data_IF_261896393644
#
_entry.id   IF_261896393644
#
_cell.length_a   1.000
_cell.length_b   1.000
_cell.length_c   1.000
_cell.angle_alpha   90.00
_cell.angle_beta   90.00
_cell.angle_gamma   90.00
#
_symmetry.space_group_name_H-M   'P 1'
#
loop_
_entity.id
_entity.type
_entity.pdbx_description
1 polymer ?
#
# COMPACT_ATOMS: atom_id res chain seq x y z
N UNK A 1 35.39 -39.08 -36.61
CA UNK A 1 35.16 -39.46 -35.40
C UNK A 1 34.34 -38.48 -34.52
N UNK A 2 32.77 -38.22 -34.69
CA UNK A 2 32.03 -37.08 -34.04
C UNK A 2 31.31 -38.03 -33.02
N UNK A 3 31.47 -37.37 -31.75
CA UNK A 3 30.28 -38.34 -30.72
C UNK A 3 29.18 -37.49 -30.84
N UNK A 4 28.20 -37.52 -31.18
CA UNK A 4 26.89 -36.64 -30.58
C UNK A 4 26.52 -37.02 -29.88
N UNK A 5 26.17 -36.89 -28.11
CA UNK A 5 25.23 -37.43 -27.31
C UNK A 5 24.03 -36.50 -27.18
N UNK A 6 23.25 -37.24 -28.31
CA UNK A 6 21.73 -36.65 -27.82
C UNK A 6 21.15 -36.64 -26.58
N UNK A 7 21.46 -35.59 -25.85
CA UNK A 7 20.46 -35.62 -24.57
C UNK A 7 19.16 -35.53 -24.99
N UNK A 8 18.41 -36.74 -24.14
CA UNK A 8 16.65 -36.76 -24.32
C UNK A 8 16.01 -35.65 -23.37
N UNK A 9 15.73 -35.34 -24.06
CA UNK A 9 14.20 -34.44 -23.34
C UNK A 9 13.77 -35.55 -23.04
N UNK A 10 13.13 -35.99 -21.46
CA UNK A 10 12.30 -36.28 -20.86
C UNK A 10 11.59 -35.60 -20.49
N UNK A 11 11.00 -34.61 -20.96
CA UNK A 11 10.19 -33.71 -20.03
C UNK A 11 8.83 -34.60 -20.29
N UNK A 12 8.34 -35.08 -18.77
CA UNK A 12 7.14 -35.60 -18.21
C UNK A 12 6.39 -34.68 -18.04
N UNK A 13 5.04 -34.54 -19.05
CA UNK A 13 4.04 -33.91 -18.44
C UNK A 13 3.38 -34.30 -17.47
N UNK A 14 3.90 -33.47 -15.96
CA UNK A 14 3.67 -34.06 -14.83
C UNK A 14 2.36 -33.29 -14.56
N UNK A 15 1.41 -33.88 -14.88
CA UNK A 15 0.06 -33.53 -14.58
C UNK A 15 -0.34 -32.77 -13.20
N UNK A 16 -0.39 -31.68 -12.68
CA UNK A 16 -0.31 -31.17 -11.55
C UNK A 16 -1.93 -31.91 -10.71
N UNK A 17 -1.40 -32.39 -9.30
CA UNK A 17 -2.25 -33.03 -9.15
C UNK A 17 -3.44 -32.46 -8.60
N UNK A 18 -4.43 -33.05 -8.88
CA UNK A 18 -5.99 -32.81 -8.74
C UNK A 18 -5.99 -31.93 -7.45
N UNK A 19 -6.52 -30.20 -7.28
CA UNK A 19 -6.63 -29.91 -6.40
C UNK A 19 -7.76 -30.46 -5.16
N UNK A 20 -7.50 -30.41 -4.12
CA UNK A 20 -8.24 -30.80 -3.15
C UNK A 20 -9.89 -30.03 -2.87
N UNK A 21 -11.08 -30.99 -2.60
CA UNK A 21 -11.95 -30.18 -2.22
C UNK A 21 -12.41 -28.97 -2.00
N UNK A 22 -11.47 -29.09 -0.69
CA UNK A 22 -11.31 -27.47 -0.02
C UNK A 22 -11.19 -26.29 -0.76
N UNK A 23 -9.77 -26.49 -1.65
CA UNK A 23 -9.34 -25.59 -2.40
C UNK A 23 -10.59 -24.87 -3.40
N UNK A 24 -11.29 -26.32 -4.09
CA UNK A 24 -12.09 -26.04 -4.87
C UNK A 24 -13.43 -24.86 -4.46
N UNK A 25 -13.61 -26.02 -2.96
CA UNK A 25 -14.61 -24.83 -2.70
C UNK A 25 -14.51 -23.45 -2.26
N UNK A 26 -12.96 -23.23 -1.72
CA UNK A 26 -12.51 -21.52 -1.43
C UNK A 26 -12.16 -20.93 -2.46
N UNK A 27 -11.89 -21.26 -4.16
CA UNK A 27 -12.05 -20.87 -5.46
C UNK A 27 -13.26 -20.36 -5.60
N UNK A 28 -14.07 -21.30 -5.37
CA UNK A 28 -15.23 -20.55 -5.93
C UNK A 28 -15.76 -19.52 -5.11
N UNK A 29 -15.67 -19.44 -3.69
CA UNK A 29 -15.60 -18.18 -2.82
C UNK A 29 -15.09 -16.94 -3.47
N UNK A 30 -13.56 -16.77 -3.84
CA UNK A 30 -13.19 -16.21 -4.44
C UNK A 30 -13.75 -15.81 -5.70
N UNK A 31 -13.97 -16.44 -6.70
CA UNK A 31 -14.75 -16.24 -7.97
C UNK A 31 -16.06 -15.36 -7.70
N UNK A 32 -16.82 -15.77 -6.09
CA UNK A 32 -17.90 -14.61 -5.85
C UNK A 32 -17.70 -13.61 -5.32
N UNK A 33 -16.31 -13.38 -4.86
CA UNK A 33 -16.17 -12.20 -4.38
C UNK A 33 -15.42 -11.15 -6.03
N UNK A 34 -15.05 -12.11 -6.67
CA UNK A 34 -14.25 -11.31 -7.96
C UNK A 34 -15.63 -10.49 -9.19
N UNK A 35 -17.07 -11.06 -8.82
CA UNK A 35 -18.76 -11.16 -9.73
C UNK A 35 -18.67 -9.73 -8.34
N UNK A 36 -18.94 -10.35 -7.35
CA UNK A 36 -19.31 -9.26 -6.63
C UNK A 36 -18.33 -7.83 -6.18
N UNK A 37 -17.35 -7.82 -6.96
CA UNK A 37 -16.30 -6.67 -7.21
C UNK A 37 -16.67 -5.97 -8.01
N UNK A 38 -16.61 -6.48 -9.18
CA UNK A 38 -17.36 -6.02 -10.75
C UNK A 38 -18.60 -5.29 -10.72
N UNK A 39 -19.87 -6.03 -10.02
CA UNK A 39 -20.98 -5.47 -10.07
C UNK A 39 -20.95 -4.47 -9.38
N UNK A 40 -20.15 -4.46 -7.80
CA UNK A 40 -20.64 -3.13 -6.69
C UNK A 40 -18.84 -3.49 -6.12
N UNK A 41 -18.62 -1.90 -6.96
CA UNK A 41 -16.63 -2.25 -6.20
C UNK A 41 -16.81 -1.28 -4.83
N UNK A 42 -17.80 -0.96 -4.47
CA UNK A 42 -18.02 -0.70 -2.76
C UNK A 42 -18.11 -1.76 -1.95
N UNK A 43 -18.99 -2.68 -2.07
CA UNK A 43 -18.72 -3.77 -1.80
C UNK A 43 -17.77 -4.70 -1.14
N UNK A 44 -16.93 -5.22 -2.28
CA UNK A 44 -15.26 -5.48 -1.83
C UNK A 44 -14.03 -4.87 -2.66
N UNK A 45 -13.33 -4.01 -2.20
CA UNK A 45 -12.46 -3.46 -3.08
C UNK A 45 -11.64 -4.38 -3.63
N UNK A 46 -10.85 -3.36 -4.69
CA UNK A 46 -10.07 -4.23 -5.52
C UNK A 46 -8.72 -4.56 -4.61
N UNK A 47 -8.43 -3.73 -3.24
CA UNK A 47 -7.17 -4.00 -2.68
C UNK A 47 -8.04 -5.37 -1.58
N UNK A 48 -8.87 -5.67 -1.15
CA UNK A 48 -9.04 -6.43 -0.42
C UNK A 48 -9.45 -7.78 -1.40
N UNK A 49 -9.72 -7.68 -2.83
CA UNK A 49 -10.20 -9.08 -3.23
C UNK A 49 -8.66 -9.22 -3.44
N UNK A 50 -7.96 -8.92 -4.02
CA UNK A 50 -6.23 -9.13 -4.03
C UNK A 50 -5.90 -9.86 -2.61
N UNK A 51 -6.15 -9.29 -1.63
CA UNK A 51 -5.88 -9.67 -0.46
C UNK A 51 -6.47 -11.30 -0.08
N UNK A 52 -7.70 -11.40 0.01
CA UNK A 52 -8.24 -12.97 -0.91
C UNK A 52 -7.88 -13.57 -1.52
N UNK A 53 -7.52 -13.31 -2.91
CA UNK A 53 -7.03 -14.04 -3.58
C UNK A 53 -5.60 -14.82 -3.38
N UNK A 54 -5.06 -14.16 -2.32
CA UNK A 54 -3.58 -14.34 -2.54
C UNK A 54 -3.37 -15.14 -0.91
N UNK A 55 -4.68 -14.67 0.04
CA UNK A 55 -4.34 -16.10 0.81
C UNK A 55 -5.19 -17.23 0.85
N UNK A 56 -6.37 -17.24 -0.40
CA UNK A 56 -6.57 -18.36 -0.85
C UNK A 56 -5.33 -19.10 -2.15
N UNK A 57 -4.36 -18.48 -2.27
CA UNK A 57 -3.38 -19.20 -3.05
C UNK A 57 -2.41 -19.36 -1.95
N UNK A 58 -1.87 -18.80 -0.78
CA UNK A 58 -1.42 -19.20 0.20
C UNK A 58 -1.70 -20.96 0.86
N UNK A 59 -3.27 -21.19 1.12
CA UNK A 59 -3.93 -22.23 1.71
C UNK A 59 -4.00 -23.07 0.76
N UNK A 60 -3.98 -23.08 -0.87
CA UNK A 60 -3.55 -24.15 -2.00
C UNK A 60 -2.28 -24.71 -1.85
N UNK A 61 -1.03 -23.77 -1.07
CA UNK A 61 0.06 -24.25 -0.99
C UNK A 61 0.24 -25.14 -0.05
N UNK A 62 -0.42 -24.61 1.43
CA UNK A 62 -0.30 -25.09 2.37
C UNK A 62 -0.97 -26.56 3.01
N UNK A 63 -2.46 -26.69 2.24
CA UNK A 63 -2.73 -27.84 2.67
C UNK A 63 -2.68 -29.15 1.95
N UNK A 64 -1.33 -29.14 1.12
CA UNK A 64 -0.77 -30.65 0.78
C UNK A 64 0.52 -30.79 2.06
N UNK A 65 0.58 -29.59 2.63
CA UNK A 65 1.83 -29.75 3.70
C UNK A 65 1.39 -30.27 4.74
N UNK A 66 0.22 -30.60 4.86
CA UNK A 66 -0.25 -31.15 6.34
C UNK A 66 -1.11 -30.46 7.09
N UNK A 67 -2.03 -29.33 6.94
CA UNK A 67 -2.52 -28.12 8.03
C UNK A 67 -2.94 -28.84 9.07
N UNK A 68 -4.00 -30.11 8.86
CA UNK A 68 -4.36 -31.10 9.70
C UNK A 68 -4.54 -32.18 8.79
N UNK A 69 -5.50 -33.78 9.45
CA UNK A 69 -5.45 -34.91 8.53
C UNK A 69 -6.27 -34.28 7.95
N UNK A 70 -7.55 -33.40 7.93
CA UNK A 70 -9.01 -33.80 6.82
C UNK A 70 -9.11 -32.19 6.34
N UNK A 71 -8.03 -31.22 6.53
CA UNK A 71 -7.93 -30.01 5.81
C UNK A 71 -8.77 -29.91 4.08
N UNK A 72 -8.15 -31.00 3.69
CA UNK A 72 -8.47 -30.77 2.41
C UNK A 72 -9.74 -31.40 1.96
N UNK A 73 -10.97 -31.85 3.43
CA UNK A 73 -11.69 -32.65 2.70
C UNK A 73 -12.69 -31.74 2.39
N UNK A 74 -13.00 -30.78 3.10
CA UNK A 74 -14.07 -29.57 3.18
C UNK A 74 -13.53 -28.28 3.54
N UNK A 75 -14.10 -26.96 2.94
CA UNK A 75 -13.67 -25.64 3.33
C UNK A 75 -13.99 -25.71 5.38
N UNK A 76 -14.95 -26.56 5.60
CA UNK A 76 -15.28 -26.74 7.34
C UNK A 76 -14.50 -27.15 7.93
N UNK A 77 -13.47 -28.30 7.44
CA UNK A 77 -12.03 -28.65 7.77
C UNK A 77 -11.26 -27.96 7.77
N UNK A 78 -10.79 -27.27 6.52
CA UNK A 78 -9.60 -26.48 6.26
C UNK A 78 -9.92 -24.90 7.33
N UNK A 79 -11.10 -24.15 8.01
CA UNK A 79 -11.06 -23.52 8.62
C UNK A 79 -11.54 -23.88 10.13
N UNK A 80 -11.05 -25.27 10.17
CA UNK A 80 -10.91 -25.78 11.59
C UNK A 80 -10.05 -24.85 12.75
N UNK A 81 -9.75 -24.62 13.74
CA UNK A 81 -9.25 -24.31 14.83
C UNK A 81 -7.36 -25.25 14.45
N UNK A 82 -7.38 -25.66 14.38
CA UNK A 82 -6.31 -26.60 14.23
C UNK A 82 -5.76 -26.70 13.09
N UNK A 83 -6.45 -26.83 11.69
CA UNK A 83 -5.68 -26.08 10.40
C UNK A 83 -5.33 -24.56 10.10
N UNK A 84 -6.03 -24.36 10.74
CA UNK A 84 -6.23 -22.36 10.81
C UNK A 84 -4.73 -22.01 11.79
N UNK A 85 -4.39 -22.98 12.92
CA UNK A 85 -3.19 -22.75 13.87
C UNK A 85 -2.18 -23.30 12.98
N UNK A 86 -2.34 -24.52 11.83
CA UNK A 86 -1.11 -24.88 11.57
C UNK A 86 -0.85 -23.88 10.34
N UNK A 87 -1.74 -23.16 10.02
CA UNK A 87 -2.09 -22.73 8.86
C UNK A 87 -0.69 -21.10 8.96
N UNK A 88 -1.39 -20.36 10.01
CA UNK A 88 -0.60 -19.36 10.79
C UNK A 88 0.68 -19.54 10.97
N UNK A 89 0.85 -20.96 11.54
CA UNK A 89 2.25 -21.40 11.99
C UNK A 89 3.32 -21.01 10.40
N UNK A 90 3.03 -22.01 9.39
CA UNK A 90 3.74 -22.11 8.38
C UNK A 90 3.56 -20.79 8.05
N UNK A 91 2.80 -19.52 8.07
CA UNK A 91 3.23 -18.21 7.32
C UNK A 91 3.65 -17.40 8.07
N UNK A 92 4.22 -17.42 9.50
CA UNK A 92 5.27 -17.33 10.28
C UNK A 92 6.71 -17.53 9.96
N UNK A 93 6.83 -18.93 9.75
CA UNK A 93 8.06 -19.63 9.32
C UNK A 93 8.08 -19.16 7.83
N UNK A 94 7.77 -18.24 7.20
CA UNK A 94 7.95 -18.31 5.49
C UNK A 94 7.43 -19.13 4.77
N UNK A 95 6.71 -20.28 5.29
CA UNK A 95 7.05 -21.33 4.31
C UNK A 95 6.37 -21.78 3.33
N UNK A 96 5.09 -20.20 3.04
CA UNK A 96 4.24 -20.24 2.33
C UNK A 96 4.71 -19.05 1.16
N UNK A 97 5.82 -18.51 1.58
CA UNK A 97 6.42 -17.53 0.14
C UNK A 97 7.23 -18.17 -0.81
N UNK A 98 6.26 -18.00 -2.25
CA UNK A 98 7.12 -18.00 -3.39
C UNK A 98 8.38 -17.61 -3.47
N UNK A 99 9.18 -16.77 -3.17
CA UNK A 99 10.02 -15.78 -3.70
C UNK A 99 11.01 -15.85 -1.74
N UNK A 100 11.99 -15.96 -1.53
CA UNK A 100 12.76 -15.74 -0.76
C UNK A 100 12.72 -14.25 -0.60
N UNK A 101 12.18 -13.80 0.29
CA UNK A 101 12.50 -12.53 1.02
C UNK A 101 13.42 -12.21 1.88
N UNK A 102 14.41 -11.69 2.45
CA UNK A 102 15.09 -11.58 3.58
C UNK A 102 14.87 -10.47 4.32
N UNK A 103 13.40 -10.64 5.14
CA UNK A 103 12.55 -9.90 5.86
C UNK A 103 13.52 -9.75 7.23
N UNK A 104 13.77 -8.56 7.50
CA UNK A 104 14.37 -8.16 8.38
C UNK A 104 13.73 -7.53 9.26
N UNK A 105 12.27 -7.48 9.39
CA UNK A 105 11.29 -6.59 9.93
C UNK A 105 10.22 -7.47 10.42
N UNK A 106 10.21 -7.56 11.93
CA UNK A 106 8.60 -8.46 12.58
C UNK A 106 7.32 -7.68 11.97
N UNK A 107 7.52 -6.67 12.15
CA UNK A 107 6.15 -6.22 12.07
C UNK A 107 5.53 -6.37 10.39
N UNK A 108 6.49 -6.65 9.90
CA UNK A 108 5.99 -7.35 8.78
C UNK A 108 4.78 -8.37 8.63
N UNK A 109 5.25 -9.65 9.54
CA UNK A 109 4.54 -10.90 9.38
C UNK A 109 3.36 -10.69 10.41
N UNK A 110 3.26 -9.95 11.58
CA UNK A 110 2.17 -9.29 12.17
C UNK A 110 1.17 -8.97 11.27
N UNK A 111 1.62 -7.71 10.75
CA UNK A 111 0.89 -6.94 9.36
C UNK A 111 -0.09 -8.41 8.36
N UNK A 112 0.77 -9.07 8.09
CA UNK A 112 0.55 -10.22 7.24
C UNK A 112 -0.25 -11.15 7.82
N UNK A 113 0.04 -11.79 9.15
CA UNK A 113 -1.19 -12.21 9.52
C UNK A 113 -2.62 -11.80 10.31
N UNK A 114 -2.48 -10.26 10.17
CA UNK A 114 -3.87 -9.42 10.45
C UNK A 114 -4.86 -10.00 9.08
N UNK A 115 -3.91 -9.87 7.75
CA UNK A 115 -4.62 -10.15 7.11
C UNK A 115 -5.29 -11.28 6.80
N UNK A 116 -4.35 -12.65 6.81
CA UNK A 116 -4.83 -13.82 6.75
C UNK A 116 -6.17 -14.02 7.62
N UNK A 117 -5.62 -13.78 9.25
CA UNK A 117 -7.26 -13.86 10.15
C UNK A 117 -8.41 -13.10 9.61
N UNK A 118 -8.19 -11.94 9.13
CA UNK A 118 -9.61 -11.18 8.44
C UNK A 118 -10.18 -11.99 6.90
N UNK A 119 -9.23 -12.75 6.16
CA UNK A 119 -9.86 -13.39 5.10
C UNK A 119 -10.41 -14.68 5.60
N UNK A 120 -9.28 -15.25 6.04
CA UNK A 120 -10.04 -16.86 6.64
C UNK A 120 -11.53 -16.37 7.31
N UNK A 121 -11.47 -15.38 8.13
CA UNK A 121 -13.10 -14.87 9.19
C UNK A 121 -13.71 -14.79 7.50
N UNK A 122 -13.68 -13.89 6.96
CA UNK A 122 -14.29 -13.41 5.33
C UNK A 122 -15.20 -14.26 4.31
N UNK A 123 -14.39 -15.39 4.37
CA UNK A 123 -14.27 -16.94 4.06
C UNK A 123 -15.62 -17.50 5.01
N UNK A 124 -14.89 -17.62 6.47
CA UNK A 124 -15.91 -18.10 7.00
C UNK A 124 -17.57 -17.82 6.78
N UNK A 125 -17.34 -16.67 7.04
CA UNK A 125 -18.62 -15.96 6.90
C UNK A 125 -19.37 -15.93 5.51
N UNK A 126 -18.75 -16.33 4.63
CA UNK A 126 -19.67 -16.36 3.61
C UNK A 126 -20.12 -17.49 2.79
N UNK A 127 -19.11 -18.56 3.98
CA UNK A 127 -19.61 -19.67 3.80
C UNK A 127 -20.95 -20.49 4.30
N UNK A 128 -20.92 -19.31 5.59
CA UNK A 128 -21.54 -20.16 6.81
C UNK A 128 -21.13 -20.83 7.67
N UNK A 129 -19.86 -20.80 7.88
CA UNK A 129 -18.97 -21.54 8.02
C UNK A 129 -18.86 -21.13 9.71
N UNK A 130 -18.88 -21.81 10.79
CA UNK A 130 -18.28 -21.81 12.25
C UNK A 130 -17.20 -21.51 12.07
N UNK A 131 -16.70 -20.40 12.44
CA UNK A 131 -15.30 -19.73 13.04
C UNK A 131 -14.90 -19.57 14.19
N UNK A 132 -13.83 -20.20 14.56
CA UNK A 132 -13.30 -19.35 15.99
C UNK A 132 -12.14 -18.32 15.40
N UNK A 133 -12.28 -17.15 15.41
CA UNK A 133 -11.26 -15.87 15.38
C UNK A 133 -9.66 -16.22 16.05
N UNK A 134 -8.83 -16.24 16.04
CA UNK A 134 -7.68 -16.85 16.64
C UNK A 134 -7.05 -15.08 17.33
N UNK A 135 -6.33 -15.27 18.17
CA UNK A 135 -5.97 -13.77 19.16
C UNK A 135 -4.96 -13.18 17.49
N UNK A 136 -5.51 -12.15 17.71
CA UNK A 136 -4.81 -11.04 16.45
C UNK A 136 -3.08 -10.71 17.80
N UNK A 137 -1.88 -10.99 16.49
CA UNK A 137 -0.86 -10.29 17.24
C UNK A 137 -0.97 -9.03 17.66
N UNK A 138 -0.21 -8.53 18.62
CA UNK A 138 0.18 -7.21 19.35
C UNK A 138 0.30 -5.93 17.88
N UNK A 139 -0.64 -5.00 18.50
CA UNK A 139 0.08 -3.43 17.63
C UNK A 139 1.46 -3.33 18.67
N UNK A 140 2.74 -3.59 18.06
CA UNK A 140 3.80 -3.00 18.50
C UNK A 140 3.88 -1.77 17.46
N UNK A 141 3.68 -0.04 17.55
CA UNK A 141 4.25 0.78 16.77
C UNK A 141 5.65 0.63 16.88
N UNK A 142 6.38 0.81 15.89
CA UNK A 142 7.76 1.17 15.64
C UNK A 142 8.28 2.50 16.30
N UNK A 143 8.99 2.30 17.13
CA UNK A 143 9.56 3.83 17.56
C UNK A 143 9.26 4.60 16.56
N UNK A 144 8.90 5.51 16.50
CA UNK A 144 8.79 6.98 15.84
C UNK A 144 10.14 7.37 16.14
N UNK A 145 10.62 7.54 14.69
CA UNK A 145 12.27 7.89 14.66
C UNK A 145 12.08 9.60 14.47
N UNK A 146 13.05 10.53 14.36
CA UNK A 146 13.78 11.63 14.98
C UNK A 146 12.62 12.43 14.00
N UNK A 147 11.92 13.51 14.35
CA UNK A 147 11.33 14.22 13.62
C UNK A 147 12.42 14.97 12.52
N UNK A 148 13.48 15.31 13.13
CA UNK A 148 14.48 16.21 11.77
C UNK A 148 14.13 15.21 10.09
N UNK A 149 12.91 14.40 10.10
CA UNK A 149 13.47 13.50 8.60
C UNK A 149 12.55 14.65 7.60
N UNK A 150 11.66 15.10 8.58
CA UNK A 150 10.52 16.16 7.59
C UNK A 150 11.46 17.04 6.53
N UNK A 151 12.40 17.63 7.51
CA UNK A 151 13.60 19.02 6.88
C UNK A 151 14.15 18.27 5.58
N UNK A 152 15.32 17.37 6.39
CA UNK A 152 15.95 16.92 5.08
C UNK A 152 14.88 16.35 4.00
N UNK A 153 13.80 15.55 3.74
CA UNK A 153 13.55 15.50 2.51
C UNK A 153 13.21 17.03 1.78
N UNK A 154 12.24 18.00 3.18
CA UNK A 154 11.85 19.08 2.09
C UNK A 154 13.01 19.82 1.90
N UNK A 155 14.74 19.83 2.90
CA UNK A 155 15.73 20.25 2.01
C UNK A 155 15.84 19.97 0.97
N UNK A 156 16.37 18.26 0.84
CA UNK A 156 16.70 17.65 -0.77
C UNK A 156 15.41 18.22 -1.73
N UNK A 157 14.08 17.65 -1.53
CA UNK A 157 13.29 18.30 -2.51
C UNK A 157 13.70 19.93 -2.99
N UNK A 158 13.41 20.82 -2.00
CA UNK A 158 14.31 22.48 -2.62
C UNK A 158 15.22 22.11 -3.19
N UNK A 159 16.61 21.68 -3.20
CA UNK A 159 17.54 21.46 -3.83
C UNK A 159 17.47 21.27 -5.20
N UNK A 160 16.75 20.37 -5.44
CA UNK A 160 16.42 19.58 -6.77
C UNK A 160 15.25 20.15 -7.49
N UNK A 161 14.60 21.31 -6.82
CA UNK A 161 13.91 22.06 -7.46
C UNK A 161 14.84 23.34 -7.82
N UNK A 162 15.63 24.04 -7.06
CA UNK A 162 16.81 25.17 -7.54
C UNK A 162 17.69 24.77 -8.29
N UNK A 163 17.68 23.46 -8.67
CA UNK A 163 18.07 23.12 -10.41
C UNK A 163 17.98 23.95 -11.30
N UNK A 164 16.47 24.19 -11.26
CA UNK A 164 15.75 24.34 -12.61
C UNK A 164 15.34 25.83 -12.52
N UNK A 165 15.23 26.61 -13.22
CA UNK A 165 14.61 28.51 -13.47
C UNK A 165 13.20 27.77 -13.21
N UNK A 166 12.26 28.34 -12.52
CA UNK A 166 11.09 28.06 -12.35
C UNK A 166 10.01 28.21 -13.60
N UNK A 167 10.43 28.65 -14.73
CA UNK A 167 9.53 28.24 -16.00
C UNK A 167 10.15 26.93 -16.58
N UNK A 168 10.96 26.37 -16.53
CA UNK A 168 11.48 25.19 -17.05
C UNK A 168 11.67 24.02 -15.81
N UNK A 169 11.22 24.45 -14.78
CA UNK A 169 10.79 23.16 -13.81
C UNK A 169 10.33 22.14 -13.83
N UNK A 170 10.41 21.18 -14.33
CA UNK A 170 9.70 19.78 -14.85
C UNK A 170 8.77 19.32 -13.38
N UNK A 171 7.51 19.28 -14.14
CA UNK A 171 5.90 18.93 -13.71
C UNK A 171 6.27 18.01 -12.44
N UNK A 172 7.26 17.02 -12.94
CA UNK A 172 7.65 15.85 -11.61
C UNK A 172 7.77 16.71 -10.46
N UNK A 173 8.59 17.65 -10.44
CA UNK A 173 9.42 18.40 -9.08
C UNK A 173 8.66 19.10 -8.48
N UNK A 174 7.79 20.26 -9.49
CA UNK A 174 6.43 20.68 -8.64
C UNK A 174 5.79 19.89 -8.16
N UNK A 175 5.19 18.91 -8.80
CA UNK A 175 4.09 17.88 -8.11
C UNK A 175 4.85 17.54 -6.92
N UNK A 176 5.61 16.56 -7.19
CA UNK A 176 6.50 16.60 -5.82
C UNK A 176 6.74 17.00 -4.81
N UNK A 177 6.95 18.63 -4.42
CA UNK A 177 6.65 19.66 -3.74
C UNK A 177 5.32 19.75 -3.34
N UNK A 178 4.33 20.18 -3.85
CA UNK A 178 2.91 20.30 -3.73
C UNK A 178 2.55 19.02 -2.79
N UNK A 179 2.85 18.09 -3.30
CA UNK A 179 2.69 16.14 -2.85
C UNK A 179 3.09 16.06 -1.47
N UNK A 180 4.45 16.44 -1.28
CA UNK A 180 5.19 16.68 0.06
C UNK A 180 4.40 17.14 1.01
N UNK A 181 4.47 18.70 0.54
CA UNK A 181 3.39 19.71 1.53
C UNK A 181 2.53 19.15 2.17
N UNK A 182 1.01 18.59 1.39
CA UNK A 182 -0.15 17.93 1.49
C UNK A 182 0.28 17.08 2.50
N UNK A 183 1.28 15.80 2.49
CA UNK A 183 1.73 15.09 3.25
C UNK A 183 2.47 15.89 4.47
N UNK A 184 2.91 16.89 4.79
CA UNK A 184 3.46 16.96 6.30
C UNK A 184 2.08 17.80 6.76
N UNK A 185 1.03 18.33 6.02
CA UNK A 185 0.04 19.39 6.48
C UNK A 185 -1.27 18.15 7.15
N UNK A 186 -1.21 17.48 6.26
CA UNK A 186 -2.43 16.40 6.24
C UNK A 186 -2.62 14.51 6.98
N UNK A 187 -1.21 14.24 6.02
CA UNK A 187 -0.79 13.05 6.36
C UNK A 187 -1.51 11.98 6.05
N UNK A 188 -1.42 12.26 4.81
CA UNK A 188 -2.33 11.03 4.14
C UNK A 188 -2.23 9.92 3.86
N UNK A 189 -2.63 8.61 4.22
CA UNK A 189 -2.06 7.49 3.32
C UNK A 189 -2.08 7.98 1.75
N UNK A 190 -1.02 6.94 1.45
CA UNK A 190 -1.15 6.60 0.18
C UNK A 190 -2.30 6.73 -1.04
N UNK A 191 -3.62 5.49 -0.17
CA UNK A 191 -4.43 5.80 -0.49
C UNK A 191 -5.59 6.48 -0.85
N UNK A 192 -5.29 7.47 0.34
CA UNK A 192 -6.61 9.14 0.29
C UNK A 192 -5.74 9.56 -0.35
N UNK A 193 -4.41 9.96 -0.58
CA UNK A 193 -3.78 10.71 -1.85
C UNK A 193 -3.85 10.77 -3.05
N UNK A 194 -4.18 9.78 -3.31
CA UNK A 194 -4.32 8.52 -4.71
C UNK A 194 -5.82 9.09 -5.19
N UNK A 195 -6.30 9.43 -4.13
CA UNK A 195 -8.00 9.41 -4.34
C UNK A 195 -8.49 11.34 -4.32
N UNK A 196 -7.46 11.98 -4.01
CA UNK A 196 -7.75 13.40 -3.78
C UNK A 196 -8.29 13.68 -5.85
N UNK A 197 -9.20 14.80 -5.01
CA UNK A 197 -10.08 15.58 -6.13
C UNK A 197 -9.76 16.98 -6.22
N UNK A 198 -10.35 17.64 -6.88
CA UNK A 198 -10.10 18.85 -6.97
C UNK A 198 -11.39 19.37 -5.99
N UNK A 199 -12.75 19.17 -6.08
CA UNK A 199 -13.48 19.08 -5.66
C UNK A 199 -13.08 19.28 -4.08
N UNK A 200 -12.71 18.74 -3.63
CA UNK A 200 -12.14 18.16 -1.90
C UNK A 200 -10.77 19.25 -1.99
N UNK A 201 -10.53 19.82 -2.51
CA UNK A 201 -10.05 21.43 -2.09
C UNK A 201 -11.22 22.52 -2.12
N UNK A 202 -10.94 23.56 -0.79
CA UNK A 202 -12.11 24.39 -0.63
C UNK A 202 -10.98 25.77 -0.20
N UNK A 203 -11.15 26.59 -2.16
CA UNK A 203 -10.26 27.61 -1.76
C UNK A 203 -10.86 29.16 -1.34
N UNK A 204 -10.18 29.47 0.05
CA UNK A 204 -10.91 31.17 0.12
C UNK A 204 -10.33 32.06 -0.04
N UNK A 205 -10.38 33.09 0.41
CA UNK A 205 -9.68 34.34 0.10
C UNK A 205 -8.20 34.32 0.55
N UNK A 206 -8.52 34.16 2.26
CA UNK A 206 -7.31 33.86 3.04
C UNK A 206 -6.87 32.69 3.34
N UNK A 207 -7.50 31.33 3.20
CA UNK A 207 -7.17 29.93 3.11
C UNK A 207 -6.98 28.87 1.94
N UNK A 208 -6.20 28.07 2.17
CA UNK A 208 -6.71 26.53 1.41
C UNK A 208 -6.99 25.61 2.14
N UNK A 209 -7.83 25.39 2.08
CA UNK A 209 -7.98 24.04 2.81
C UNK A 209 -8.41 22.85 2.05
N UNK A 210 -7.96 21.13 2.62
CA UNK A 210 -8.56 19.89 1.84
C UNK A 210 -9.26 19.48 2.76
N UNK A 211 -10.11 18.87 2.26
CA UNK A 211 -10.98 17.52 2.99
C UNK A 211 -10.44 16.14 2.27
N UNK A 212 -10.41 15.50 3.46
CA UNK A 212 -9.52 14.27 3.27
C UNK A 212 -10.90 13.30 4.15
N UNK A 213 -11.41 11.90 3.07
CA UNK A 213 -12.00 11.21 3.88
C UNK A 213 -11.20 9.82 4.17
N UNK A 214 -10.84 10.11 5.42
CA UNK A 214 -10.28 9.56 6.07
C UNK A 214 -10.88 7.88 6.51
N UNK A 215 -9.85 6.62 5.70
CA UNK A 215 -10.61 5.60 6.19
C UNK A 215 -10.63 4.39 7.26
N UNK A 216 -11.11 3.87 7.97
CA UNK A 216 -11.18 3.02 8.94
C UNK A 216 -9.52 2.22 8.66
N UNK A 217 -8.78 2.47 9.79
CA UNK A 217 -7.55 1.55 9.73
C UNK A 217 -7.48 0.10 10.41
N UNK A 218 -6.50 -0.52 9.68
CA UNK A 218 -6.31 -2.07 10.63
C UNK A 218 -7.76 -2.76 10.50
N UNK A 219 -8.35 -2.65 9.90
CA UNK A 219 -9.53 -3.88 10.04
C UNK A 219 -10.46 -3.66 10.79
N UNK A 220 -10.85 -2.28 11.41
CA UNK A 220 -11.74 -1.90 12.25
C UNK A 220 -12.92 -1.84 11.50
N UNK A 221 -14.04 -2.89 12.04
CA UNK A 221 -15.30 -3.13 11.11
C UNK A 221 -15.99 -2.05 11.55
N UNK A 222 -16.77 -2.07 10.57
CA UNK A 222 -17.68 -0.75 10.84
C UNK A 222 -18.01 0.36 11.09
N UNK A 223 -16.62 0.78 11.08
CA UNK A 223 -16.58 2.20 11.31
C UNK A 223 -16.46 3.22 10.31
N UNK A 224 -17.59 3.64 9.87
CA UNK A 224 -17.97 4.77 8.75
C UNK A 224 -16.71 5.82 8.57
N UNK A 225 -15.92 5.75 7.03
CA UNK A 225 -14.86 7.02 6.76
C UNK A 225 -15.66 8.09 7.77
N UNK A 226 -14.19 8.73 8.31
CA UNK A 226 -14.68 10.16 8.61
C UNK A 226 -14.15 11.46 7.93
N UNK A 227 -14.91 12.15 7.49
CA UNK A 227 -14.44 13.50 6.64
C UNK A 227 -13.39 14.62 7.62
N UNK A 228 -12.42 15.10 7.09
CA UNK A 228 -11.79 15.68 8.01
C UNK A 228 -11.74 17.02 6.68
N UNK A 229 -11.34 18.12 7.41
CA UNK A 229 -10.88 19.65 6.77
C UNK A 229 -9.67 19.66 7.17
N UNK A 230 -8.53 19.79 6.67
CA UNK A 230 -7.45 20.13 7.24
C UNK A 230 -7.12 21.26 6.43
N UNK A 231 -6.84 22.29 7.19
CA UNK A 231 -6.38 23.55 6.78
C UNK A 231 -4.60 23.57 6.36
N UNK A 232 -4.70 24.02 5.41
CA UNK A 232 -2.94 23.82 4.38
C UNK A 232 -2.14 25.11 5.02
N UNK A 233 -1.14 24.76 5.23
CA UNK A 233 0.02 26.01 5.58
C UNK A 233 -0.06 26.54 3.99
N UNK A 234 0.95 28.26 4.61
CA UNK A 234 0.51 28.89 3.13
C UNK A 234 1.47 28.52 1.92
N UNK A 235 2.45 28.15 2.77
CA UNK A 235 3.55 27.23 1.99
C UNK A 235 3.06 25.98 1.25
N UNK A 236 2.36 25.05 1.54
CA UNK A 236 1.91 24.37 0.89
C UNK A 236 0.29 24.59 0.14
N UNK A 237 0.03 25.89 0.24
CA UNK A 237 -0.95 26.45 -0.47
C UNK A 237 -0.31 26.77 -1.58
N UNK A 238 1.01 27.57 -1.73
CA UNK A 238 1.42 28.02 -2.59
C UNK A 238 2.25 27.24 -3.43
N UNK A 239 2.60 25.73 -3.22
CA UNK A 239 3.38 25.21 -3.77
C UNK A 239 1.92 24.16 -4.52
N UNK A 240 1.18 23.97 -3.93
CA UNK A 240 -0.60 23.67 -4.19
C UNK A 240 -0.40 24.15 -5.61
N UNK A 241 -0.89 25.70 -5.64
CA UNK A 241 -1.32 26.08 -6.81
C UNK A 241 -0.52 26.35 -7.64
N UNK A 242 0.85 26.33 -7.65
CA UNK A 242 1.69 25.93 -8.92
C UNK A 242 1.65 24.52 -9.55
N UNK A 243 1.20 23.81 -8.75
CA UNK A 243 0.65 22.67 -9.48
C UNK A 243 -0.09 22.57 -10.26
N UNK A 244 -2.21 22.95 -9.40
CA UNK A 244 -2.70 23.59 -10.24
C UNK A 244 -2.91 24.08 -11.27
N UNK A 245 -2.05 24.58 -11.61
CA UNK A 245 -1.36 25.61 -13.19
C UNK A 245 -0.81 24.49 -14.24
N UNK A 246 -0.08 23.87 -13.54
CA UNK A 246 0.86 23.00 -14.55
C UNK A 246 -0.10 21.85 -14.79
N UNK A 247 -1.13 21.42 -14.08
CA UNK A 247 -2.40 20.13 -13.99
C UNK A 247 -3.17 20.74 -14.72
N UNK A 248 -3.66 22.11 -14.76
CA UNK A 248 -4.42 22.48 -16.12
C UNK A 248 -3.52 22.63 -17.57
N UNK A 249 -2.81 22.77 -17.71
CA UNK A 249 -1.55 22.78 -18.77
C UNK A 249 -1.60 21.06 -19.74
N UNK A 250 -1.29 19.88 -18.53
CA UNK A 250 -1.45 18.43 -18.49
C UNK A 250 -2.70 18.15 -19.19
N UNK A 251 -3.81 18.46 -18.99
CA UNK A 251 -5.14 18.00 -19.24
C UNK A 251 -5.61 18.46 -20.38
N UNK A 252 -5.34 20.31 -20.65
CA UNK A 252 -5.52 20.90 -21.42
C UNK A 252 -5.11 19.91 -23.47
N UNK A 253 -3.74 19.29 -22.76
CA UNK A 253 -2.99 18.36 -23.85
C UNK A 253 -4.05 17.24 -23.99
N UNK A 254 -5.23 16.29 -23.32
CA UNK A 254 -5.75 15.25 -23.45
C UNK A 254 -7.08 15.52 -24.30
N UNK A 255 -7.27 14.58 -25.21
CA UNK A 255 -8.58 13.99 -26.17
C UNK A 255 -9.55 13.68 -25.43
N UNK A 256 -10.67 14.19 -24.66
CA UNK A 256 -11.85 13.23 -23.97
C UNK A 256 -12.28 14.09 -22.70
N UNK A 257 -12.83 14.00 -21.73
CA UNK A 257 -13.44 14.28 -20.21
C UNK A 257 -12.08 14.90 -19.63
N UNK A 258 -11.94 15.71 -18.80
CA UNK A 258 -10.99 16.23 -18.43
C UNK A 258 -11.23 15.67 -16.69
N UNK A 259 -9.71 15.14 -16.26
CA UNK A 259 -9.64 14.12 -14.97
C UNK A 259 -9.71 14.87 -13.78
N UNK A 260 -10.62 14.47 -13.24
CA UNK A 260 -10.87 15.43 -11.67
C UNK A 260 -9.98 15.06 -10.63
N UNK A 261 -9.09 14.18 -11.12
CA UNK A 261 -8.28 14.06 -9.91
C UNK A 261 -6.76 15.20 -9.86
N UNK A 262 -6.79 15.04 -8.25
CA UNK A 262 -5.85 16.41 -7.89
C UNK A 262 -4.25 15.91 -8.60
N UNK A 263 -4.05 14.56 -8.36
CA UNK A 263 -2.51 14.17 -8.86
C UNK A 263 -2.77 13.25 -10.45
N UNK A 264 -1.71 14.08 -10.83
CA UNK A 264 -1.61 13.42 -12.53
C UNK A 264 0.20 12.83 -12.52
N UNK A 265 -0.39 12.30 -13.50
CA UNK A 265 1.25 11.76 -14.16
C UNK A 265 1.33 12.76 -14.85
N UNK A 266 2.97 12.80 -14.41
CA UNK A 266 3.97 13.70 -15.64
C UNK A 266 4.54 13.04 -17.01
N UNK A 267 5.15 14.11 -17.47
CA UNK A 267 6.07 13.76 -18.51
C UNK A 267 7.74 13.63 -17.88
N UNK A 268 8.07 12.45 -18.85
CA UNK A 268 7.99 11.69 -19.89
C UNK A 268 6.73 10.47 -20.00
N UNK A 269 6.12 10.04 -18.92
CA UNK A 269 5.38 9.49 -19.10
C UNK A 269 4.11 9.38 -19.83
N UNK A 270 4.20 7.95 -20.34
CA UNK A 270 2.81 7.52 -21.60
C UNK A 270 1.18 8.32 -21.40
N UNK A 271 1.29 8.10 -20.06
CA UNK A 271 0.21 8.39 -19.40
C UNK A 271 -0.32 9.76 -19.08
N UNK A 272 0.92 10.74 -19.39
CA UNK A 272 1.31 12.08 -18.98
C UNK A 272 -0.45 13.17 -18.42
N UNK A 273 -0.82 13.67 -17.64
CA UNK A 273 -1.99 14.11 -17.63
C UNK A 273 -2.88 13.12 -16.99
N UNK A 274 -2.94 11.91 -17.41
CA UNK A 274 -4.21 10.76 -16.39
C UNK A 274 -3.42 10.78 -15.00
N UNK A 275 -4.33 10.11 -14.27
CA UNK A 275 -4.56 9.93 -12.48
C UNK A 275 -3.39 9.36 -12.63
N UNK A 276 -2.32 9.61 -11.89
CA UNK A 276 -1.45 9.01 -11.14
C UNK A 276 -1.92 7.73 -10.01
N UNK A 277 -1.12 6.77 -10.54
CA UNK A 277 -1.59 5.81 -9.49
C UNK A 277 -1.11 5.18 -8.02
N UNK A 278 -1.24 4.90 -7.09
CA UNK A 278 -0.54 4.60 -5.46
C UNK A 278 1.58 4.04 -6.35
N UNK A 279 1.27 3.53 -6.91
CA UNK A 279 2.11 2.24 -7.06
C UNK A 279 3.09 3.84 -7.54
N UNK A 280 2.80 4.62 -8.60
CA UNK A 280 3.38 5.35 -9.08
C UNK A 280 3.79 6.82 -8.06
N UNK A 281 3.33 7.08 -6.98
CA UNK A 281 3.32 7.96 -5.62
C UNK A 281 4.55 7.38 -4.56
N UNK A 282 4.42 6.11 -4.57
CA UNK A 282 5.03 5.14 -3.86
C UNK A 282 6.75 5.16 -4.55
N UNK A 283 6.58 5.12 -5.61
CA UNK A 283 8.33 5.20 -6.51
C UNK A 283 8.35 6.03 -6.33
N UNK A 284 7.79 7.54 -6.16
CA UNK A 284 8.46 8.78 -6.59
C UNK A 284 8.89 9.09 -4.89
N UNK A 285 8.14 8.49 -4.03
CA UNK A 285 8.42 8.80 -2.71
C UNK A 285 9.90 8.12 -2.44
N UNK A 286 10.00 7.02 -2.91
CA UNK A 286 11.25 5.96 -2.56
C UNK A 286 12.43 6.13 -3.07
N UNK A 287 11.98 7.32 -4.69
CA UNK A 287 13.30 7.50 -5.23
C UNK A 287 13.98 9.18 -4.73
N UNK A 288 13.23 10.05 -3.81
CA UNK A 288 13.52 11.04 -2.99
C UNK A 288 13.82 10.26 -1.61
N UNK A 289 13.43 9.74 -1.57
CA UNK A 289 14.14 9.17 0.15
C UNK A 289 15.43 8.35 -0.06
N UNK A 290 15.24 7.64 -1.32
CA UNK A 290 16.46 6.65 -1.29
C UNK A 290 17.43 7.75 -1.68
N UNK A 291 17.63 8.89 -2.84
CA UNK A 291 18.29 9.62 -2.96
C UNK A 291 19.04 10.76 -2.07
N UNK A 292 18.03 10.48 -0.37
CA UNK A 292 18.61 11.28 0.78
C UNK A 292 19.07 10.15 1.47
N UNK A 293 18.96 9.00 1.23
CA UNK A 293 20.18 7.63 2.19
C UNK A 293 21.48 7.58 1.68
N UNK A 294 21.47 7.54 0.38
CA UNK A 294 22.75 7.79 -0.32
C UNK A 294 23.50 8.64 0.35
N UNK A 295 23.17 10.03 0.30
CA UNK A 295 23.88 10.80 0.98
C UNK A 295 24.16 11.19 2.47
N UNK A 296 23.06 10.36 3.08
CA UNK A 296 23.06 9.70 4.69
C UNK A 296 23.79 8.87 5.11
N UNK A 297 24.40 7.94 4.14
CA UNK A 297 24.89 7.18 3.88
C UNK A 297 26.54 7.31 3.88
N UNK A 298 26.76 7.93 2.66
CA UNK A 298 28.04 8.27 2.26
C UNK A 298 28.99 9.32 3.63
N UNK A 299 27.76 10.09 4.47
CA UNK A 299 27.95 10.78 5.78
C UNK A 299 28.30 10.38 7.06
N UNK A 300 28.03 8.68 6.30
CA UNK A 300 27.96 7.89 7.82
C UNK A 300 26.98 7.91 9.21
N UNK A 301 25.61 8.55 8.51
CA UNK A 301 24.82 8.91 9.65
C UNK A 301 24.21 7.41 10.21
N UNK A 302 23.50 7.22 11.58
CA UNK A 302 23.68 6.00 11.75
C UNK A 302 22.25 5.01 11.21
N UNK A 303 22.15 4.02 11.08
CA UNK A 303 20.97 3.47 10.60
C UNK A 303 19.44 3.47 11.16
N UNK A 304 19.46 3.99 12.21
CA UNK A 304 18.03 4.48 13.35
C UNK A 304 17.63 6.03 12.25
N UNK A 305 19.01 6.79 12.30
CA UNK A 305 18.69 8.16 11.73
C UNK A 305 18.86 8.27 10.27
N UNK A 306 18.60 6.91 9.59
CA UNK A 306 18.11 7.02 8.15
C UNK A 306 16.95 7.13 7.78
N UNK A 307 16.33 8.51 6.60
CA UNK A 307 14.62 8.41 6.67
C UNK A 307 14.36 7.31 5.51
N UNK A 308 13.34 7.22 5.96
CA UNK A 308 12.65 5.60 5.77
C UNK A 308 12.06 5.77 4.55
N UNK A 309 12.51 5.13 3.74
CA UNK A 309 12.19 4.65 2.56
C UNK A 309 11.05 4.27 1.92
N UNK A 310 9.63 4.25 3.11
CA UNK A 310 8.45 4.17 2.45
C UNK A 310 7.49 5.07 3.18
N UNK A 311 6.14 5.41 2.20
CA UNK A 311 5.49 6.95 2.74
C UNK A 311 5.05 6.33 3.79
N UNK A 312 4.42 5.14 4.43
CA UNK A 312 3.47 5.08 5.37
C UNK A 312 4.49 4.83 6.60
N UNK A 313 6.12 4.34 6.47
CA UNK A 313 6.66 4.58 7.49
C UNK A 313 7.13 6.18 7.54
N UNK A 314 7.63 7.26 6.69
CA UNK A 314 6.78 8.17 7.12
C UNK A 314 6.30 9.03 7.41
N UNK A 315 4.82 8.64 6.99
CA UNK A 315 3.72 9.35 7.45
C UNK A 315 3.44 9.30 8.78
N UNK A 316 3.94 7.82 9.31
CA UNK A 316 3.40 7.30 10.76
C UNK A 316 4.43 8.19 12.04
N UNK A 317 5.95 8.50 11.23
CA UNK A 317 6.72 9.11 12.19
C UNK A 317 6.30 10.77 12.40
N UNK A 318 6.06 11.55 11.13
CA UNK A 318 5.74 12.48 11.23
C UNK A 318 4.31 12.50 12.32
N UNK A 319 3.27 11.62 12.03
CA UNK A 319 1.90 11.76 13.18
C UNK A 319 2.20 11.53 14.84
N UNK A 320 3.63 10.77 14.76
CA UNK A 320 3.39 10.72 16.12
C UNK A 320 4.54 12.09 16.46
N UNK A 321 5.26 12.51 15.80
CA UNK A 321 5.97 13.81 16.13
C UNK A 321 4.81 14.78 16.37
N UNK A 322 3.52 15.16 16.01
CA UNK A 322 2.40 15.61 15.86
C UNK A 322 1.79 15.70 17.23
N UNK A 323 1.24 14.04 17.77
CA UNK A 323 1.11 13.79 18.63
C UNK A 323 1.71 13.95 19.87
N UNK A 324 3.27 14.36 19.64
CA UNK A 324 4.44 14.66 20.96
C UNK A 324 4.29 16.33 21.26
N UNK A 325 3.87 16.72 20.14
CA UNK A 325 3.93 17.89 20.05
C UNK A 325 3.14 18.64 20.91
N UNK A 326 1.80 18.24 20.43
CA UNK A 326 0.31 18.14 21.05
C UNK A 326 0.18 17.77 22.83
N UNK A 327 1.10 16.71 22.91
CA UNK A 327 1.03 16.57 24.27
C UNK A 327 1.68 16.86 25.34
N UNK A 328 2.96 17.40 24.93
CA UNK A 328 3.96 18.54 25.46
C UNK A 328 3.44 20.33 25.61
N UNK A 329 2.32 21.06 24.68
CA UNK A 329 1.28 21.62 24.64
C UNK A 329 0.43 22.09 25.92
N UNK A 330 0.26 20.77 26.37
CA UNK A 330 -0.98 20.94 27.34
C UNK A 330 -0.52 20.66 29.02
#
# INVERSE_FOLDING_TARGET
>A
MGTTVRLRQEGADRALPPLSPAITQLNRLVELFRAMNAFNPDTVSEARLKQLEWVAGELAIAVPMGLSETAGESLKDLLAPEAVKAYLSLGRGGHLRTMATVDTDLTSVDASERIRIYCLETFARHAKVPFETPSLPGWALRPTVSARFRDVISQHLQLEAGKWPEVDRPDAIVRGLAMWGVMCDTLPRLGELESMRLQDLTLTEESLSLAITRQPQGGLRGKIAEPEIAQLSEETAWLLSQWLERRAGLVRQLQGGAPTHLWLSTPPHPDAGLPIKRRGISKWYWKVANAVQIEQDAAGVPEADLVPTRWETMRRTLLAERQGAEADSR
#
